data_IF_239207019524
#
_entry.id   IF_239207019524
#
_cell.length_a   1.000
_cell.length_b   1.000
_cell.length_c   1.000
_cell.angle_alpha   90.00
_cell.angle_beta   90.00
_cell.angle_gamma   90.00
#
_symmetry.space_group_name_H-M   'P 1'
#
loop_
_entity.id
_entity.type
_entity.pdbx_description
1 polymer ?
#
# COMPACT_ATOMS: atom_id res chain seq x y z
N UNK A 1 29.47 9.03 -10.02
CA UNK A 1 27.71 9.27 -9.86
C UNK A 1 27.06 10.49 -9.45
N UNK A 2 25.96 11.46 -10.52
CA UNK A 2 26.05 12.63 -9.61
C UNK A 2 25.28 12.34 -8.31
N UNK A 3 24.92 11.32 -7.60
CA UNK A 3 24.93 11.56 -6.59
C UNK A 3 25.51 10.36 -5.07
N UNK A 4 27.06 10.66 -5.61
CA UNK A 4 28.11 10.64 -4.92
C UNK A 4 28.56 11.22 -3.90
N UNK A 5 27.79 12.47 -3.95
CA UNK A 5 27.66 13.48 -2.59
C UNK A 5 26.99 12.59 -1.01
N UNK A 6 25.70 12.36 -1.40
CA UNK A 6 24.66 11.69 -0.60
C UNK A 6 25.39 10.76 -0.19
N UNK A 7 26.16 9.75 -0.29
CA UNK A 7 26.82 8.61 0.08
C UNK A 7 27.87 8.85 1.22
N UNK A 8 28.39 10.19 1.44
CA UNK A 8 28.92 10.99 2.59
C UNK A 8 28.17 11.50 3.87
N UNK A 9 26.65 11.61 3.05
CA UNK A 9 25.75 11.88 4.26
C UNK A 9 25.69 10.77 5.53
N UNK A 10 25.35 10.88 6.75
CA UNK A 10 25.09 9.98 7.74
C UNK A 10 23.19 9.16 7.13
N UNK A 11 23.25 8.33 7.47
CA UNK A 11 22.06 7.86 6.78
C UNK A 11 20.63 8.53 7.42
N UNK A 12 20.82 8.90 8.98
CA UNK A 12 19.73 9.64 9.46
C UNK A 12 19.78 11.25 9.00
N UNK A 13 20.40 11.37 8.43
CA UNK A 13 20.22 13.14 7.81
C UNK A 13 19.76 12.88 6.19
N UNK A 14 18.14 12.77 6.69
CA UNK A 14 17.49 13.04 5.50
C UNK A 14 17.24 14.15 4.77
N UNK A 15 17.43 15.12 5.94
CA UNK A 15 17.41 16.90 5.26
C UNK A 15 18.72 16.33 4.10
N UNK A 16 19.94 16.42 4.38
CA UNK A 16 20.80 16.27 3.51
C UNK A 16 20.80 15.62 1.72
N UNK A 17 20.23 14.35 2.48
CA UNK A 17 20.04 12.63 1.08
C UNK A 17 19.04 13.50 0.33
N UNK A 18 17.60 14.61 0.88
CA UNK A 18 17.02 14.68 -0.27
C UNK A 18 17.32 15.88 -0.66
N UNK A 19 17.89 17.01 -0.39
CA UNK A 19 19.07 18.22 -1.13
C UNK A 19 19.71 17.79 -2.08
N UNK A 20 20.51 16.53 -1.65
CA UNK A 20 21.87 15.71 -2.36
C UNK A 20 20.76 15.43 -3.94
N UNK A 21 19.60 14.43 -4.00
CA UNK A 21 18.67 14.27 -5.20
C UNK A 21 18.26 15.01 -5.44
N UNK A 22 17.80 16.00 -5.26
CA UNK A 22 17.45 16.87 -6.10
C UNK A 22 18.44 17.76 -6.65
N UNK A 23 19.43 17.86 -6.03
CA UNK A 23 20.83 18.79 -6.83
C UNK A 23 21.45 17.79 -7.99
N UNK A 24 20.83 16.52 -7.88
CA UNK A 24 21.52 15.12 -8.81
C UNK A 24 20.36 15.04 -9.91
N UNK A 25 19.60 15.78 -9.94
CA UNK A 25 18.60 16.61 -10.88
C UNK A 25 17.45 14.99 -10.82
N UNK A 26 17.22 14.79 -10.09
CA UNK A 26 16.28 14.00 -9.63
C UNK A 26 14.19 14.10 -10.17
N UNK A 27 14.41 15.65 -9.95
CA UNK A 27 13.31 15.89 -10.42
C UNK A 27 13.74 17.06 -10.83
N UNK A 28 12.98 18.07 -11.93
CA UNK A 28 13.21 18.83 -12.96
C UNK A 28 12.61 20.13 -12.44
N UNK A 29 11.30 19.91 -11.41
CA UNK A 29 10.87 21.11 -10.57
C UNK A 29 11.47 21.41 -9.56
N UNK A 30 11.63 22.61 -9.30
CA UNK A 30 12.71 22.94 -7.51
C UNK A 30 11.29 22.47 -6.36
N UNK A 31 11.73 22.32 -5.45
CA UNK A 31 11.26 22.17 -4.08
C UNK A 31 10.85 20.71 -4.15
N UNK A 32 11.06 19.65 -4.70
CA UNK A 32 11.00 18.41 -4.21
C UNK A 32 11.92 17.99 -3.37
N UNK A 33 13.07 18.17 -2.58
CA UNK A 33 13.39 18.32 -1.47
C UNK A 33 12.53 18.80 -0.31
N UNK A 34 12.00 20.05 -0.46
CA UNK A 34 11.13 20.40 0.63
C UNK A 34 9.56 19.65 0.49
N UNK A 35 9.08 19.21 -0.22
CA UNK A 35 8.15 18.08 0.00
C UNK A 35 8.38 16.94 0.42
N UNK A 36 9.65 16.47 -0.10
CA UNK A 36 10.23 14.94 0.89
C UNK A 36 10.25 15.09 1.84
N UNK A 37 11.50 16.06 2.17
CA UNK A 37 11.49 16.33 3.74
C UNK A 37 9.99 16.54 4.46
N UNK A 38 8.89 17.27 4.17
CA UNK A 38 7.85 17.17 4.45
C UNK A 38 6.59 15.88 4.33
N UNK A 39 6.85 15.01 3.96
CA UNK A 39 6.42 14.34 3.92
C UNK A 39 7.33 12.98 5.01
N UNK A 40 8.47 13.08 5.24
CA UNK A 40 9.12 12.43 5.93
C UNK A 40 8.95 12.72 7.68
N UNK A 41 8.48 14.38 7.99
CA UNK A 41 8.72 14.79 8.92
C UNK A 41 7.02 14.55 9.55
N UNK A 42 6.06 14.58 8.68
CA UNK A 42 4.15 14.63 9.10
C UNK A 42 4.62 12.94 9.47
N UNK A 43 5.07 11.63 8.73
CA UNK A 43 5.10 10.32 9.06
C UNK A 43 5.93 10.27 9.97
N UNK A 44 7.02 11.12 10.84
CA UNK A 44 7.64 10.64 11.13
C UNK A 44 8.91 9.75 11.38
N UNK A 45 8.72 9.54 9.94
CA UNK A 45 10.17 8.63 9.14
C UNK A 45 10.99 8.16 9.72
N UNK A 46 11.72 9.80 10.43
CA UNK A 46 13.41 9.82 10.93
C UNK A 46 13.09 8.48 12.31
N UNK A 47 12.54 8.72 12.42
CA UNK A 47 12.29 7.89 14.08
C UNK A 47 12.78 6.63 13.54
N UNK A 48 12.66 6.02 12.29
CA UNK A 48 13.07 4.75 11.64
C UNK A 48 14.53 4.36 11.69
N UNK A 49 14.94 5.31 11.38
CA UNK A 49 16.44 5.50 10.53
C UNK A 49 16.97 5.70 12.24
N UNK A 50 16.91 6.15 13.00
CA UNK A 50 17.22 6.79 14.48
C UNK A 50 17.57 5.48 15.18
N UNK A 51 16.32 4.85 14.81
CA UNK A 51 16.11 3.09 15.63
C UNK A 51 17.00 2.01 14.79
N UNK A 52 17.35 2.25 13.67
CA UNK A 52 18.41 0.98 13.05
C UNK A 52 20.03 1.98 13.59
N UNK A 53 19.98 2.89 13.33
CA UNK A 53 21.67 3.67 14.12
C UNK A 53 21.28 3.28 15.77
N UNK A 54 20.63 3.22 16.16
CA UNK A 54 20.61 2.77 17.90
C UNK A 54 21.19 1.42 17.99
N UNK A 55 20.15 0.78 17.37
CA UNK A 55 20.38 -1.30 17.23
C UNK A 55 22.04 -1.43 16.30
N UNK A 56 22.46 -0.58 15.64
CA UNK A 56 24.10 -0.56 15.00
C UNK A 56 24.54 0.02 16.07
N UNK A 57 24.75 1.09 16.46
CA UNK A 57 26.00 1.30 17.65
C UNK A 57 25.92 0.82 18.87
N UNK A 58 24.28 -0.29 19.15
CA UNK A 58 24.46 -1.38 20.43
C UNK A 58 25.20 -2.38 19.46
N UNK A 59 25.24 -2.75 18.55
CA UNK A 59 25.24 -4.43 17.74
C UNK A 59 26.94 -3.88 17.43
N UNK A 60 27.44 -2.73 18.00
CA UNK A 60 29.37 -2.40 17.62
C UNK A 60 29.59 -2.27 15.57
N UNK A 61 28.50 -2.76 15.38
CA UNK A 61 28.33 -1.96 13.56
C UNK A 61 28.58 -0.43 13.02
N UNK A 62 29.72 -0.50 12.24
CA UNK A 62 29.60 0.94 11.50
C UNK A 62 28.41 1.18 10.12
N UNK A 63 27.94 1.81 10.39
CA UNK A 63 27.03 1.95 9.01
C UNK A 63 28.30 2.62 8.00
N UNK A 64 28.72 1.47 7.03
CA UNK A 64 29.81 2.30 5.70
C UNK A 64 30.04 1.12 4.28
N UNK A 65 29.79 1.34 3.29
CA UNK A 65 30.52 0.82 2.37
C UNK A 65 31.61 0.23 2.81
N UNK A 66 31.94 -1.10 2.78
CA UNK A 66 32.92 -1.87 2.63
C UNK A 66 33.73 -1.91 1.35
N UNK A 67 34.33 -0.92 0.95
CA UNK A 67 34.67 -1.46 -0.49
C UNK A 67 35.28 -2.73 0.10
N UNK A 68 34.89 -3.53 -0.75
CA UNK A 68 35.57 -4.86 -1.49
C UNK A 68 36.95 -5.05 -0.78
N UNK A 69 37.51 -6.15 -0.62
CA UNK A 69 38.11 -6.93 -0.02
C UNK A 69 37.84 -8.32 -0.15
N UNK A 70 38.31 -8.46 -1.52
CA UNK A 70 38.43 -10.14 -2.11
C UNK A 70 39.50 -10.39 -0.85
N UNK A 71 38.99 -11.47 -0.14
CA UNK A 71 39.68 -12.57 0.36
C UNK A 71 39.35 -13.86 0.03
N UNK A 72 40.12 -14.70 -0.98
CA UNK A 72 39.66 -16.11 -1.10
C UNK A 72 39.75 -16.62 0.51
N UNK A 73 38.59 -17.69 1.27
CA UNK A 73 39.19 -18.51 1.98
C UNK A 73 37.83 -19.63 1.44
N UNK A 74 38.92 -20.84 1.17
CA UNK A 74 38.66 -22.02 1.04
C UNK A 74 37.88 -22.62 2.13
N UNK A 75 36.73 -23.60 1.05
CA UNK A 75 35.80 -24.15 1.92
C UNK A 75 36.54 -25.80 2.41
N UNK A 76 36.12 -25.78 3.65
CA UNK A 76 36.31 -27.19 4.28
C UNK A 76 34.95 -27.56 4.87
N UNK A 77 34.22 -28.68 4.03
CA UNK A 77 33.41 -29.37 4.53
C UNK A 77 33.39 -30.43 5.44
N UNK A 78 32.97 -30.69 7.07
CA UNK A 78 31.96 -31.63 7.20
C UNK A 78 30.35 -31.48 7.59
N UNK A 79 30.17 -32.80 6.99
CA UNK A 79 28.88 -33.47 7.47
C UNK A 79 28.67 -33.68 8.69
N UNK A 80 27.33 -33.58 9.41
CA UNK A 80 26.71 -34.42 10.50
C UNK A 80 25.26 -33.83 10.26
N UNK A 81 24.50 -34.59 10.19
CA UNK A 81 22.99 -35.31 10.04
C UNK A 81 22.65 -35.37 11.79
N UNK A 82 21.79 -34.42 12.15
CA UNK A 82 21.20 -34.93 13.12
C UNK A 82 19.56 -34.38 12.93
N UNK A 83 18.55 -35.28 12.73
CA UNK A 83 17.05 -34.37 13.03
C UNK A 83 17.08 -34.13 14.50
N UNK A 84 16.05 -33.29 14.30
CA UNK A 84 15.04 -32.57 15.20
C UNK A 84 14.19 -31.63 15.15
N UNK A 85 13.07 -31.75 14.60
CA UNK A 85 12.09 -31.09 14.44
C UNK A 85 11.98 -30.12 16.01
N UNK A 86 12.05 -28.80 15.79
CA UNK A 86 11.45 -27.59 16.48
C UNK A 86 11.30 -26.82 15.59
N UNK A 87 9.45 -27.40 16.00
CA UNK A 87 8.60 -26.21 15.42
C UNK A 87 9.20 -24.96 15.68
N UNK A 88 9.27 -23.91 15.27
CA UNK A 88 9.62 -22.57 15.42
C UNK A 88 8.91 -21.70 15.34
N UNK A 89 8.11 -21.46 16.58
CA UNK A 89 7.35 -20.90 16.89
C UNK A 89 7.51 -19.23 16.40
N UNK A 90 7.11 -18.84 15.23
CA UNK A 90 7.35 -17.41 15.07
C UNK A 90 6.64 -16.50 15.96
N UNK A 91 7.22 -15.23 16.90
CA UNK A 91 6.06 -15.11 18.03
C UNK A 91 5.38 -13.99 17.10
N UNK A 92 4.03 -14.50 17.09
CA UNK A 92 2.65 -13.96 16.70
C UNK A 92 2.26 -12.38 17.33
N UNK A 93 2.87 -11.10 16.48
CA UNK A 93 2.48 -10.19 16.94
C UNK A 93 0.82 -10.65 16.56
N UNK A 94 0.32 -10.23 17.99
CA UNK A 94 -1.21 -9.75 17.46
C UNK A 94 -1.92 -9.07 16.72
N UNK A 95 -1.61 -9.21 15.51
CA UNK A 95 -2.57 -8.10 14.13
C UNK A 95 -3.63 -8.83 14.33
N UNK A 96 -4.48 -7.91 14.94
CA UNK A 96 -6.15 -8.37 14.60
C UNK A 96 -6.05 -8.52 13.15
N UNK A 97 -6.49 -9.68 13.13
CA UNK A 97 -6.70 -10.33 11.92
C UNK A 97 -8.06 -10.20 11.43
N UNK A 98 -8.76 -9.22 11.49
CA UNK A 98 -10.19 -9.54 11.29
C UNK A 98 -10.10 -8.36 10.02
N UNK A 99 -9.15 -7.46 9.41
CA UNK A 99 -9.03 -6.30 8.61
C UNK A 99 -7.06 -6.52 7.75
N UNK A 100 -7.88 -5.85 6.46
CA UNK A 100 -6.68 -5.22 5.88
C UNK A 100 -6.85 -4.57 5.10
N UNK A 101 -5.48 -3.89 4.60
CA UNK A 101 -5.46 -3.08 3.01
C UNK A 101 -5.65 -4.01 1.79
N UNK A 102 -6.01 -2.74 0.73
CA UNK A 102 -6.56 -4.18 0.05
C UNK A 102 -5.33 -4.32 -1.23
N UNK A 103 -3.83 -3.35 -0.73
CA UNK A 103 -3.23 -4.34 -1.26
C UNK A 103 -2.05 -4.01 -0.41
N UNK A 104 -0.89 -5.09 -0.33
CA UNK A 104 -0.22 -5.15 0.90
C UNK A 104 0.99 -4.56 0.54
N UNK A 105 1.47 -3.50 1.33
CA UNK A 105 2.79 -3.07 1.38
C UNK A 105 3.44 -2.72 2.53
N UNK A 106 4.58 -2.87 2.86
CA UNK A 106 5.73 -2.67 3.73
C UNK A 106 4.72 -1.77 4.93
N UNK A 107 4.92 -0.99 4.39
CA UNK A 107 4.88 0.60 4.95
C UNK A 107 3.96 1.62 4.89
N UNK A 108 3.39 1.87 3.27
CA UNK A 108 2.08 3.30 2.93
C UNK A 108 1.74 2.30 1.56
N UNK A 109 0.65 2.59 1.24
CA UNK A 109 -0.28 2.88 0.56
C UNK A 109 -0.48 4.24 -0.44
N UNK A 110 0.38 4.55 -1.23
CA UNK A 110 0.24 5.28 -2.58
C UNK A 110 -0.90 5.25 -3.45
N UNK A 111 -1.92 6.72 -2.98
CA UNK A 111 -2.97 7.09 -3.67
C UNK A 111 -2.61 7.93 -4.83
N UNK A 112 -2.82 7.28 -5.89
CA UNK A 112 -2.01 8.41 -7.05
C UNK A 112 -3.49 8.82 -7.87
N UNK A 113 -4.33 9.01 -7.45
CA UNK A 113 -5.99 10.09 -7.31
C UNK A 113 -6.80 9.43 -6.37
N UNK A 114 -7.61 10.69 -5.81
CA UNK A 114 -8.57 10.64 -4.91
C UNK A 114 -9.77 10.52 -5.21
N UNK A 115 -10.82 10.25 -4.50
CA UNK A 115 -12.32 10.06 -4.59
C UNK A 115 -12.82 11.33 -5.21
N UNK A 116 -13.59 11.87 -6.17
CA UNK A 116 -14.26 12.81 -5.79
C UNK A 116 -13.97 13.82 -7.37
N UNK A 117 -14.87 14.49 -8.02
CA UNK A 117 -14.87 15.31 -9.30
C UNK A 117 -12.87 15.20 -9.56
N UNK A 118 -13.05 15.21 -10.70
CA UNK A 118 -11.58 15.04 -11.25
C UNK A 118 -11.29 15.86 -12.66
N UNK A 119 -10.39 16.20 -13.18
CA UNK A 119 -10.26 15.96 -14.46
C UNK A 119 -10.55 14.51 -15.45
N UNK A 120 -10.90 14.25 -16.08
CA UNK A 120 -10.99 13.00 -16.95
C UNK A 120 -9.30 12.87 -17.74
N UNK A 121 -8.87 11.50 -17.15
CA UNK A 121 -7.65 10.97 -17.53
C UNK A 121 -7.12 10.90 -19.11
N UNK A 122 -8.37 10.26 -19.69
CA UNK A 122 -8.86 10.33 -21.00
C UNK A 122 -9.34 11.30 -21.97
N UNK A 123 -9.75 12.19 -21.53
CA UNK A 123 -10.32 13.46 -21.65
C UNK A 123 -9.87 14.27 -20.99
N UNK A 124 -8.91 15.24 -21.02
CA UNK A 124 -8.63 16.44 -19.88
C UNK A 124 -9.33 17.87 -20.19
N UNK A 125 -10.58 17.71 -20.82
CA UNK A 125 -11.05 19.03 -21.36
C UNK A 125 -12.45 18.84 -20.64
N UNK A 126 -12.82 17.66 -20.38
CA UNK A 126 -13.93 17.14 -18.99
C UNK A 126 -13.28 17.14 -17.27
N UNK A 127 -14.58 16.85 -16.61
CA UNK A 127 -14.52 16.97 -15.65
C UNK A 127 -15.68 15.12 -15.24
N UNK A 128 -15.41 14.67 -14.48
CA UNK A 128 -15.57 13.48 -14.66
C UNK A 128 -15.78 13.32 -12.40
N UNK A 129 -16.84 12.28 -12.04
CA UNK A 129 -16.92 11.93 -10.60
C UNK A 129 -16.10 10.97 -10.47
N UNK A 130 -14.71 10.64 -9.79
CA UNK A 130 -14.18 9.42 -9.45
C UNK A 130 -15.10 8.57 -8.64
N UNK A 131 -15.28 7.87 -8.41
CA UNK A 131 -16.37 6.78 -7.34
C UNK A 131 -15.45 5.97 -6.83
N UNK A 132 -14.04 6.25 -6.90
CA UNK A 132 -12.91 5.33 -6.04
C UNK A 132 -11.98 5.94 -5.35
N UNK A 133 -10.30 5.48 -5.40
CA UNK A 133 -8.98 5.94 -5.30
C UNK A 133 -8.20 5.09 -6.21
N UNK A 134 -7.13 5.60 -6.89
CA UNK A 134 -6.04 4.98 -7.65
C UNK A 134 -5.09 4.70 -6.79
N UNK A 135 -4.89 3.39 -6.36
CA UNK A 135 -3.71 3.14 -5.60
C UNK A 135 -2.71 2.19 -6.42
N UNK A 136 -1.11 3.04 -6.59
CA UNK A 136 0.05 2.07 -6.97
C UNK A 136 -0.31 1.19 -6.45
N UNK A 137 -0.28 0.42 -7.72
CA UNK A 137 -0.16 -0.89 -7.83
C UNK A 137 0.80 -1.70 -9.19
N UNK A 138 1.49 -2.90 -9.15
CA UNK A 138 2.27 -3.28 -10.10
C UNK A 138 2.03 -4.64 -9.85
N UNK A 139 1.40 -5.81 -10.53
CA UNK A 139 1.65 -7.04 -10.44
C UNK A 139 1.35 -7.18 -8.45
N UNK A 140 0.80 -6.44 -7.93
CA UNK A 140 0.58 -7.06 -6.46
C UNK A 140 -0.08 -7.90 -6.44
N UNK A 141 -0.56 -8.37 -4.80
CA UNK A 141 -1.41 -9.20 -4.61
C UNK A 141 -2.79 -8.02 -4.16
N UNK A 142 -3.91 -8.26 -4.56
CA UNK A 142 -5.08 -7.22 -4.69
C UNK A 142 -6.29 -8.01 -3.26
N UNK A 143 -6.54 -7.80 -1.73
CA UNK A 143 -7.00 -8.24 -1.11
C UNK A 143 -7.59 -8.18 -0.42
N UNK A 144 -8.56 -8.87 -0.02
CA UNK A 144 -10.19 -8.67 1.00
C UNK A 144 -9.43 -7.77 2.10
N UNK A 145 -10.47 -6.80 2.49
CA UNK A 145 -10.43 -5.60 3.51
C UNK A 145 -10.65 -5.94 4.92
N UNK A 146 -11.70 -7.56 4.58
CA UNK A 146 -12.71 -8.03 6.30
C UNK A 146 -12.79 -9.37 5.85
N UNK A 147 -13.17 -9.62 7.31
CA UNK A 147 -13.72 -11.27 7.32
C UNK A 147 -15.06 -11.20 6.81
N UNK A 148 -15.78 -12.29 6.50
CA UNK A 148 -16.69 -12.26 6.17
C UNK A 148 -17.22 -11.64 5.00
N UNK A 149 -16.60 -11.71 4.20
CA UNK A 149 -16.73 -11.11 3.03
C UNK A 149 -17.39 -11.73 1.60
N UNK A 150 -18.30 -11.60 1.20
CA UNK A 150 -18.92 -12.42 0.20
C UNK A 150 -18.67 -12.03 -1.49
N UNK A 151 -17.92 -12.66 -2.26
CA UNK A 151 -17.89 -12.35 -3.54
C UNK A 151 -18.93 -12.60 -4.56
N UNK A 152 -19.57 -11.39 -4.47
CA UNK A 152 -21.25 -11.02 -5.54
C UNK A 152 -20.64 -10.48 -6.96
N UNK A 153 -19.85 -10.18 -7.66
CA UNK A 153 -19.58 -9.82 -8.68
C UNK A 153 -18.15 -10.64 -8.82
N UNK A 154 -17.77 -10.78 -10.15
CA UNK A 154 -16.81 -11.18 -10.82
C UNK A 154 -16.98 -10.33 -12.41
N UNK A 155 -15.76 -9.75 -12.84
CA UNK A 155 -15.84 -9.61 -14.51
C UNK A 155 -14.78 -10.27 -15.04
N UNK A 156 -14.75 -10.68 -15.67
CA UNK A 156 -13.50 -11.15 -16.10
C UNK A 156 -13.10 -10.55 -18.04
N UNK A 157 -13.74 -9.46 -18.19
CA UNK A 157 -13.69 -8.81 -19.81
C UNK A 157 -13.06 -7.37 -19.29
N UNK A 158 -11.39 -7.93 -20.10
CA UNK A 158 -10.70 -7.05 -20.00
C UNK A 158 -10.99 -5.57 -20.67
N UNK A 159 -12.19 -5.69 -21.43
CA UNK A 159 -12.12 -4.14 -22.76
C UNK A 159 -13.43 -3.69 -22.12
N UNK A 160 -13.98 -4.08 -21.10
CA UNK A 160 -14.76 -3.07 -20.12
C UNK A 160 -14.23 -1.62 -19.39
N UNK A 161 -14.80 -0.77 -19.22
CA UNK A 161 -14.18 0.28 -18.57
C UNK A 161 -13.49 0.54 -17.35
N UNK A 162 -13.72 -0.80 -16.68
CA UNK A 162 -12.70 -0.94 -15.65
C UNK A 162 -12.11 -2.43 -15.51
N UNK A 163 -12.31 -3.00 -16.83
CA UNK A 163 -11.54 -3.98 -16.92
C UNK A 163 -12.07 -5.20 -15.88
N UNK A 164 -11.03 -6.47 -15.82
CA UNK A 164 -10.88 -7.53 -15.11
C UNK A 164 -11.67 -6.96 -13.50
N UNK A 165 -12.62 -7.44 -12.73
CA UNK A 165 -13.07 -6.77 -11.28
C UNK A 165 -13.62 -7.60 -10.96
N UNK A 166 -13.33 -7.41 -9.36
CA UNK A 166 -13.81 -8.33 -8.14
C UNK A 166 -14.96 -7.38 -7.48
N UNK A 167 -15.97 -7.37 -6.97
CA UNK A 167 -17.04 -7.10 -5.94
C UNK A 167 -17.29 -8.02 -4.86
N UNK A 168 -16.55 -7.47 -3.51
CA UNK A 168 -17.07 -8.44 -2.17
C UNK A 168 -17.83 -6.94 -1.32
N UNK A 169 -18.82 -7.83 -1.04
CA UNK A 169 -19.73 -7.21 0.12
C UNK A 169 -19.63 -7.89 1.01
N UNK A 170 -19.63 -7.17 2.74
CA UNK A 170 -19.85 -7.31 3.90
C UNK A 170 -21.09 -6.88 4.45
N UNK A 171 -21.69 -7.50 5.05
CA UNK A 171 -22.82 -7.60 6.01
C UNK A 171 -22.89 -7.03 7.09
N UNK A 172 -23.35 -6.01 7.50
CA UNK A 172 -23.29 -5.46 9.08
C UNK A 172 -24.34 -6.28 9.86
N UNK A 173 -24.34 -5.72 11.32
CA UNK A 173 -25.12 -6.47 12.33
C UNK A 173 -26.75 -5.64 12.06
N UNK A 174 -27.01 -4.07 11.48
CA UNK A 174 -28.25 -3.64 11.28
C UNK A 174 -28.20 -3.99 9.87
N UNK A 175 -28.11 -4.57 8.97
CA UNK A 175 -28.88 -4.94 7.36
C UNK A 175 -27.93 -5.02 6.74
N UNK A 176 -27.28 -3.77 7.03
CA UNK A 176 -26.88 -2.28 6.13
C UNK A 176 -25.25 -3.17 5.39
N UNK A 177 -24.91 -2.86 4.31
CA UNK A 177 -23.97 -3.38 3.67
C UNK A 177 -22.63 -2.58 3.24
N UNK A 178 -21.34 -2.98 3.27
CA UNK A 178 -20.55 -2.18 2.17
C UNK A 178 -19.95 -3.26 1.31
N UNK A 179 -20.02 -2.67 0.18
CA UNK A 179 -18.97 -3.31 -1.38
C UNK A 179 -18.01 -3.11 -1.47
N UNK A 180 -17.29 -3.61 -1.69
CA UNK A 180 -15.70 -3.19 -2.05
C UNK A 180 -15.46 -3.91 -3.64
N UNK A 181 -15.01 -3.12 -4.41
CA UNK A 181 -14.73 -3.08 -5.73
C UNK A 181 -13.21 -2.81 -6.40
N UNK A 182 -12.32 -3.68 -6.71
CA UNK A 182 -11.40 -4.19 -6.98
C UNK A 182 -11.06 -3.76 -8.63
N UNK A 183 -10.86 -3.20 -9.72
CA UNK A 183 -10.84 -2.78 -11.12
C UNK A 183 -9.21 -2.90 -11.58
N UNK A 184 -9.34 -2.95 -12.83
CA UNK A 184 -8.21 -3.05 -13.26
C UNK A 184 -7.00 -4.34 -13.39
N UNK A 185 -7.70 -5.47 -13.21
CA UNK A 185 -6.88 -6.44 -12.58
C UNK A 185 -6.13 -7.11 -13.72
N UNK A 186 -5.17 -7.74 -13.47
CA UNK A 186 -4.53 -9.00 -14.59
C UNK A 186 -5.12 -10.23 -14.21
N UNK A 187 -5.19 -10.66 -13.26
CA UNK A 187 -5.99 -11.85 -13.10
C UNK A 187 -6.81 -11.94 -11.70
N UNK A 188 -7.78 -12.74 -11.65
CA UNK A 188 -8.76 -13.01 -10.62
C UNK A 188 -8.33 -14.58 -10.25
N UNK A 189 -8.46 -14.83 -8.52
CA UNK A 189 -8.13 -15.74 -8.12
C UNK A 189 -9.56 -16.38 -6.78
N UNK A 190 -10.93 -15.57 -7.43
CA UNK A 190 -11.72 -15.74 -7.06
C UNK A 190 -13.44 -15.80 -7.39
N UNK A 191 -14.38 -16.15 -7.20
CA UNK A 191 -15.59 -16.65 -8.12
C UNK A 191 -16.91 -16.14 -7.25
N UNK A 192 -17.51 -15.96 -7.98
CA UNK A 192 -18.84 -15.20 -7.11
C UNK A 192 -19.34 -16.69 -6.70
N UNK A 193 -19.71 -15.99 -5.57
CA UNK A 193 -20.55 -16.94 -4.25
C UNK A 193 -19.41 -17.45 -2.89
N UNK A 194 -17.89 -17.21 -3.36
CA UNK A 194 -16.67 -17.03 -2.27
C UNK A 194 -16.98 -16.65 -1.42
N UNK A 195 -16.65 -16.75 0.06
CA UNK A 195 -16.23 -16.53 0.79
C UNK A 195 -14.71 -16.08 1.23
N UNK A 196 -14.79 -14.91 1.24
CA UNK A 196 -13.27 -14.56 1.79
C UNK A 196 -12.85 -13.68 3.40
N UNK A 197 -11.46 -14.08 3.80
CA UNK A 197 -11.29 -13.17 5.02
C UNK A 197 -10.13 -12.21 4.85
N UNK A 198 -9.98 -11.64 5.36
CA UNK A 198 -9.25 -10.00 5.68
C UNK A 198 -7.90 -10.62 4.98
N UNK A 199 -7.54 -10.08 4.25
CA UNK A 199 -5.43 -10.25 4.04
C UNK A 199 -5.58 -11.35 2.81
N UNK A 200 -7.12 -12.34 2.45
CA UNK A 200 -7.42 -13.27 0.93
C UNK A 200 -7.45 -12.64 -0.02
N UNK A 201 -5.95 -13.22 -0.82
CA UNK A 201 -5.40 -12.73 -2.29
C UNK A 201 -7.09 -12.88 -3.13
N UNK A 202 -7.38 -11.79 -3.62
CA UNK A 202 -8.91 -12.17 -4.81
C UNK A 202 -8.20 -12.06 -6.09
N UNK A 203 -7.29 -11.57 -6.40
CA UNK A 203 -6.38 -11.20 -7.82
C UNK A 203 -5.35 -10.87 -7.97
N UNK A 204 -4.55 -10.23 -9.06
CA UNK A 204 -3.14 -9.24 -9.16
C UNK A 204 -4.05 -8.42 -9.84
N UNK A 205 -3.23 -6.87 -9.40
CA UNK A 205 -3.43 -5.58 -10.03
C UNK A 205 -2.69 -5.84 -10.95
N UNK A 206 -2.94 -4.82 -12.34
CA UNK A 206 -2.94 -4.83 -13.75
C UNK A 206 -3.36 -3.50 -14.42
N UNK A 207 -3.54 -3.59 -15.16
CA UNK A 207 -3.94 -2.53 -16.39
C UNK A 207 -4.73 -2.83 -17.32
N UNK A 208 -6.08 -3.47 -16.91
CA UNK A 208 -7.07 -3.67 -17.72
C UNK A 208 -7.89 -3.00 -17.99
N UNK A 209 -8.87 -2.52 -18.79
CA UNK A 209 -9.78 -1.48 -19.11
C UNK A 209 -9.73 -0.70 -20.09
N UNK A 210 -10.90 0.17 -20.44
CA UNK A 210 -10.45 0.55 -21.40
C UNK A 210 -10.46 2.28 -20.95
N UNK A 211 -10.34 2.40 -19.25
CA UNK A 211 -10.50 3.93 -18.38
C UNK A 211 -9.35 3.55 -17.68
N UNK A 212 -7.64 3.38 -17.87
CA UNK A 212 -7.17 3.32 -17.30
C UNK A 212 -5.48 3.62 -18.43
N UNK A 213 -4.51 4.29 -17.74
CA UNK A 213 -3.61 5.30 -18.22
C UNK A 213 -1.98 4.55 -17.97
N UNK A 214 -2.31 3.56 -17.19
CA UNK A 214 -1.34 2.92 -16.58
C UNK A 214 -1.73 1.67 -15.47
N UNK A 215 -0.63 1.11 -15.06
CA UNK A 215 -0.94 -0.21 -14.11
C UNK A 215 -1.05 0.46 -12.91
N UNK A 216 -2.39 0.04 -12.09
CA UNK A 216 -2.84 0.41 -10.89
C UNK A 216 -3.91 -0.33 -10.49
N UNK A 217 -3.99 -0.09 -9.48
CA UNK A 217 -5.08 -1.03 -8.50
C UNK A 217 -6.50 0.69 -8.34
N UNK A 218 -7.50 0.49 -8.99
CA UNK A 218 -8.61 1.16 -8.46
C UNK A 218 -9.32 0.36 -7.53
N UNK A 219 -9.83 1.24 -6.46
CA UNK A 219 -10.50 0.72 -4.83
C UNK A 219 -11.87 1.51 -5.20
N UNK A 220 -12.41 1.36 -5.42
CA UNK A 220 -13.92 1.90 -5.10
C UNK A 220 -14.69 1.05 -3.84
N UNK A 221 -15.29 2.19 -3.22
CA UNK A 221 -16.59 1.33 -1.94
C UNK A 221 -17.96 2.41 -2.21
N UNK A 222 -19.05 1.46 -1.50
CA UNK A 222 -20.25 1.92 -1.80
C UNK A 222 -20.88 1.16 -0.34
N UNK A 223 -21.38 2.07 -0.17
CA UNK A 223 -22.63 1.58 1.00
C UNK A 223 -23.82 1.14 0.74
N UNK A 224 -24.73 0.15 1.28
CA UNK A 224 -25.95 -0.03 0.73
C UNK A 224 -26.78 -0.37 2.58
N UNK A 225 -27.58 0.43 2.25
CA UNK A 225 -28.00 0.75 3.66
C UNK A 225 -29.46 -0.07 3.99
N UNK A 226 -30.00 -0.83 4.93
CA UNK A 226 -31.17 -1.86 5.34
C UNK A 226 -32.06 -1.88 4.25
N UNK A 227 -32.53 -0.46 4.02
CA UNK A 227 -33.66 0.21 2.52
C UNK A 227 -33.22 -0.39 1.10
N UNK A 228 -32.07 -0.76 1.25
CA UNK A 228 -31.18 -1.12 -0.17
C UNK A 228 -30.90 0.08 -0.85
N UNK A 229 -30.95 1.16 -0.46
CA UNK A 229 -30.59 2.77 -1.20
C UNK A 229 -28.76 2.24 -1.17
N UNK A 230 -28.46 2.89 -2.24
CA UNK A 230 -26.90 2.82 -2.27
C UNK A 230 -26.05 3.95 -2.71
N UNK A 231 -25.08 4.05 -2.10
CA UNK A 231 -24.08 5.58 -2.38
C UNK A 231 -22.84 5.41 -1.87
N UNK A 232 -22.02 5.45 -3.41
CA UNK A 232 -20.17 5.83 -3.39
C UNK A 232 -19.83 6.97 -2.20
N UNK A 233 -18.91 5.89 -1.73
CA UNK A 233 -18.39 6.70 -0.25
C UNK A 233 -17.21 7.13 -1.06
N UNK A 234 -16.15 7.86 -0.10
CA UNK A 234 -14.76 7.85 -0.05
C UNK A 234 -13.95 6.70 0.51
N UNK A 235 -13.26 5.76 -0.36
CA UNK A 235 -12.81 4.64 0.28
C UNK A 235 -11.93 5.44 1.42
N UNK A 236 -11.11 6.38 1.28
CA UNK A 236 -10.14 6.91 2.18
C UNK A 236 -10.46 6.60 3.79
N UNK A 237 -12.24 7.22 3.35
CA UNK A 237 -12.95 7.44 5.37
C UNK A 237 -12.45 5.66 5.70
N UNK A 238 -13.38 4.74 4.50
CA UNK A 238 -13.34 3.29 5.04
C UNK A 238 -11.83 3.30 5.31
N UNK A 239 -11.02 3.49 4.59
CA UNK A 239 -9.54 2.73 5.04
C UNK A 239 -9.18 3.16 6.48
N UNK A 240 -9.34 4.33 6.95
CA UNK A 240 -9.18 5.12 7.92
C UNK A 240 -10.10 4.20 9.11
N UNK A 241 -11.38 4.14 8.88
CA UNK A 241 -11.99 3.21 9.95
C UNK A 241 -11.18 1.47 10.13
N UNK A 242 -10.95 0.85 8.97
CA UNK A 242 -10.24 -0.31 9.13
C UNK A 242 -8.95 -0.50 9.19
N UNK A 243 -8.43 0.60 9.17
CA UNK A 243 -7.10 0.96 10.28
C UNK A 243 -7.31 0.74 11.35
N UNK A 244 -8.40 1.86 12.31
CA UNK A 244 -8.10 2.24 13.54
C UNK A 244 -8.92 0.95 13.94
N UNK A 245 -9.95 -0.37 13.46
CA UNK A 245 -10.37 -1.12 14.21
C UNK A 245 -9.51 -2.21 13.97
N UNK A 246 -8.29 -2.41 12.76
CA UNK A 246 -7.78 -3.27 12.66
C UNK A 246 -6.20 -3.36 13.75
N UNK A 247 -6.23 -2.01 14.08
CA UNK A 247 -4.77 -1.37 14.59
C UNK A 247 -3.61 -1.77 13.51
N UNK A 248 -3.97 -1.54 12.19
CA UNK A 248 -3.21 -1.78 10.95
C UNK A 248 -2.12 -0.59 10.88
N UNK A 249 -0.85 -0.93 10.49
CA UNK A 249 0.23 -0.08 10.86
C UNK A 249 0.58 0.28 9.33
N UNK A 250 0.07 0.50 8.19
CA UNK A 250 -0.20 0.43 7.12
C UNK A 250 -0.32 1.99 6.75
N UNK A 251 0.15 2.78 6.09
CA UNK A 251 -0.30 4.73 5.84
C UNK A 251 -0.81 4.66 4.10
N UNK A 252 -2.05 5.54 3.85
CA UNK A 252 -2.20 6.07 3.08
C UNK A 252 -1.64 7.33 2.97
N UNK A 253 -0.78 7.75 1.91
CA UNK A 253 -0.36 8.81 1.27
C UNK A 253 -0.84 9.17 -0.52
N UNK A 254 -1.43 10.27 -0.32
CA UNK A 254 -1.66 11.20 -1.62
C UNK A 254 -0.67 12.16 -1.66
N UNK A 255 -0.36 12.28 -2.56
CA UNK A 255 0.72 13.35 -3.30
C UNK A 255 1.60 13.81 -2.01
N UNK A 256 1.88 12.88 -0.96
CA UNK A 256 2.95 13.00 0.33
C UNK A 256 2.04 13.48 0.79
N UNK A 257 0.67 14.09 0.99
CA UNK A 257 0.11 14.04 2.21
C UNK A 257 -0.62 12.62 2.80
N UNK A 258 -0.80 11.98 4.18
CA UNK A 258 -1.71 11.11 4.89
C UNK A 258 -2.66 11.48 4.81
N UNK A 259 -3.77 10.67 3.86
CA UNK A 259 -4.83 10.46 3.83
C UNK A 259 -5.74 10.46 5.01
N UNK A 260 -5.29 8.90 5.51
CA UNK A 260 -6.06 8.59 6.42
C UNK A 260 -5.71 9.34 7.80
N UNK A 261 -4.99 10.50 7.83
CA UNK A 261 -5.08 11.29 9.05
C UNK A 261 -6.11 12.41 8.99
N UNK A 262 -6.49 12.56 7.80
CA UNK A 262 -7.88 13.31 7.08
C UNK A 262 -8.87 12.97 8.04
N UNK A 263 -9.41 11.44 8.29
CA UNK A 263 -10.53 11.02 8.77
C UNK A 263 -10.24 10.71 10.34
N UNK A 264 -8.83 10.28 10.88
CA UNK A 264 -8.42 9.95 12.19
C UNK A 264 -9.25 11.00 12.99
N UNK A 265 -8.87 12.39 12.66
CA UNK A 265 -9.27 13.46 13.46
C UNK A 265 -10.63 13.71 13.11
N UNK A 266 -11.15 13.64 12.55
CA UNK A 266 -12.97 13.74 12.45
C UNK A 266 -14.11 12.72 13.31
N UNK A 267 -13.31 11.70 14.19
CA UNK A 267 -13.87 10.44 14.26
C UNK A 267 -13.71 10.49 16.06
N UNK A 268 -14.01 11.75 16.33
CA UNK A 268 -14.34 11.85 18.13
C UNK A 268 -15.56 12.86 18.43
#
# INVERSE_FOLDING_TARGET
>A
SRYSQCFKLSPDDYKGWTKGIERGGYATNGGYAASLQKIIEINGLQKYDQQVMQEMRAEGKKFGVEQNARTSATVSSSVSTSNNDEKKQTASQTTNDKYSFPVKRDEFLFVTSPFGMRQDPMDKSKQQMHKGIDIRAKHDDVLATENGGKVVAVNHNANTGGGKSVTVEYTRLDGSKVQTTYMHLDSIAVKVGDEVKAGQKLGVSGNTGTRTTGEHLHFGVKNISADGKTRDVDPASYLAEIAQKGNLKQQALYNGNDLLAKYKDNGS
#
